data_IF_309209949262
#
_entry.id   IF_309209949262
#
_cell.length_a   1.000
_cell.length_b   1.000
_cell.length_c   1.000
_cell.angle_alpha   90.00
_cell.angle_beta   90.00
_cell.angle_gamma   90.00
#
_symmetry.space_group_name_H-M   'P 1'
#
loop_
_entity.id
_entity.type
_entity.pdbx_description
1 polymer ?
#
# COMPACT_ATOMS: atom_id res chain seq x y z
N UNK A 1 14.13 -52.63 18.23
CA UNK A 1 14.20 -51.62 17.40
C UNK A 1 14.86 -50.58 17.77
N UNK A 2 15.86 -50.06 17.52
CA UNK A 2 17.05 -49.11 17.85
C UNK A 2 15.93 -47.02 17.68
N UNK A 3 16.71 -46.45 18.38
CA UNK A 3 16.33 -45.22 17.59
C UNK A 3 16.24 -44.80 16.13
N UNK A 4 17.87 -45.46 15.66
CA UNK A 4 18.05 -45.04 14.22
C UNK A 4 17.11 -45.38 13.25
N UNK A 5 16.33 -46.91 13.78
CA UNK A 5 15.56 -47.51 12.98
C UNK A 5 14.18 -46.74 12.78
N UNK A 6 13.31 -46.34 13.74
CA UNK A 6 12.50 -45.32 13.31
C UNK A 6 12.65 -43.49 13.15
N UNK A 7 13.87 -43.56 12.95
CA UNK A 7 14.23 -42.19 11.68
C UNK A 7 13.98 -42.61 10.52
N UNK A 8 14.75 -43.62 10.33
CA UNK A 8 14.68 -43.95 8.58
C UNK A 8 13.15 -44.25 8.05
N UNK A 9 12.16 -44.46 9.05
CA UNK A 9 11.13 -44.83 8.44
C UNK A 9 10.03 -43.65 8.51
N UNK A 10 10.54 -42.28 8.82
CA UNK A 10 9.83 -41.32 8.65
C UNK A 10 9.89 -41.22 7.15
N UNK A 11 8.19 -41.15 6.84
CA UNK A 11 8.21 -40.69 4.99
C UNK A 11 8.00 -39.06 5.06
N UNK A 12 9.09 -38.77 4.60
CA UNK A 12 9.11 -37.62 3.54
C UNK A 12 7.84 -36.82 2.85
N UNK A 13 7.21 -36.37 3.66
CA UNK A 13 5.67 -35.46 2.52
C UNK A 13 6.11 -35.34 1.49
N UNK A 14 5.36 -35.61 0.22
CA UNK A 14 5.30 -35.44 -0.79
C UNK A 14 4.97 -33.33 -0.94
N UNK A 15 5.15 -33.28 -0.73
CA UNK A 15 4.74 -31.44 -0.65
C UNK A 15 6.17 -30.77 -0.16
N UNK A 16 6.97 -31.96 0.57
CA UNK A 16 8.08 -30.49 1.72
C UNK A 16 9.00 -30.08 0.49
N UNK A 17 8.95 -30.38 -0.84
CA UNK A 17 10.04 -30.38 -1.95
C UNK A 17 9.35 -28.67 -2.33
N UNK A 18 7.92 -28.40 -2.36
CA UNK A 18 7.45 -27.14 -2.59
C UNK A 18 7.44 -26.29 -1.46
N UNK A 19 7.41 -26.55 -0.55
CA UNK A 19 7.33 -25.58 0.57
C UNK A 19 9.41 -25.25 0.69
N UNK A 20 9.83 -26.25 0.63
CA UNK A 20 11.55 -25.54 0.42
C UNK A 20 11.54 -24.55 -0.80
N UNK A 21 10.91 -24.86 -1.75
CA UNK A 21 11.24 -24.11 -3.21
C UNK A 21 10.34 -22.86 -2.77
N UNK A 22 9.16 -22.80 -2.45
CA UNK A 22 8.87 -21.38 -1.83
C UNK A 22 9.34 -20.56 -0.67
N UNK A 23 9.99 -21.54 0.31
CA UNK A 23 10.78 -20.62 1.04
C UNK A 23 12.15 -20.23 0.73
N UNK A 24 12.93 -20.69 -0.20
CA UNK A 24 14.19 -20.37 -0.98
C UNK A 24 13.71 -19.65 -1.91
N UNK A 25 12.53 -19.29 -2.96
CA UNK A 25 11.73 -18.14 -3.61
C UNK A 25 11.74 -16.68 -2.33
N UNK A 26 11.29 -16.82 -1.60
CA UNK A 26 10.76 -15.88 -0.30
C UNK A 26 12.37 -15.24 0.17
N UNK A 27 13.40 -16.25 0.59
CA UNK A 27 15.08 -16.20 1.01
C UNK A 27 15.70 -15.56 -0.02
N UNK A 28 15.48 -15.78 -1.12
CA UNK A 28 16.11 -14.82 -2.69
C UNK A 28 15.32 -13.55 -2.83
N UNK A 29 14.10 -13.35 -3.00
CA UNK A 29 13.77 -12.33 -2.78
C UNK A 29 14.06 -10.72 -1.93
N UNK A 30 14.34 -11.88 -0.71
CA UNK A 30 14.81 -10.77 0.70
C UNK A 30 16.21 -10.41 0.70
N UNK A 31 16.83 -11.31 -0.14
CA UNK A 31 18.03 -11.14 -0.13
C UNK A 31 18.70 -10.19 -1.59
N UNK A 32 17.58 -10.19 -2.34
CA UNK A 32 17.79 -9.41 -4.07
C UNK A 32 17.66 -7.91 -3.05
N UNK A 33 16.21 -7.78 -2.22
CA UNK A 33 15.83 -6.54 -2.13
C UNK A 33 17.12 -6.03 -1.07
N UNK A 34 17.25 -6.62 -0.30
CA UNK A 34 19.18 -5.91 0.39
C UNK A 34 20.09 -5.01 -0.72
N UNK A 35 20.38 -6.19 -1.65
CA UNK A 35 21.43 -5.97 -2.90
C UNK A 35 20.96 -4.67 -3.52
N UNK A 36 19.72 -4.26 -4.17
CA UNK A 36 19.08 -4.12 -5.00
C UNK A 36 18.88 -1.98 -4.39
N UNK A 37 18.67 -2.45 -2.69
CA UNK A 37 18.88 -0.95 -2.14
C UNK A 37 20.14 -0.21 -1.81
N UNK A 38 21.00 -1.07 -1.70
CA UNK A 38 22.25 -0.72 -2.13
C UNK A 38 23.08 -0.78 -3.37
N UNK A 39 22.84 -1.08 -4.29
CA UNK A 39 22.73 -0.58 -6.02
C UNK A 39 22.18 0.50 -6.74
N UNK A 40 20.93 0.87 -6.50
CA UNK A 40 20.15 2.05 -6.86
C UNK A 40 20.45 3.18 -6.25
N UNK A 41 20.95 3.45 -4.56
CA UNK A 41 21.63 4.70 -4.54
C UNK A 41 22.28 5.67 -5.15
N UNK A 42 22.41 5.35 -6.42
CA UNK A 42 23.59 5.80 -7.29
C UNK A 42 22.84 7.07 -8.30
N UNK A 43 21.55 6.75 -8.27
CA UNK A 43 20.97 8.11 -9.64
C UNK A 43 19.62 8.57 -8.75
N UNK A 44 19.15 8.22 -7.35
CA UNK A 44 18.00 8.53 -6.77
C UNK A 44 19.12 9.77 -5.74
N UNK A 45 20.33 9.70 -5.83
CA UNK A 45 21.16 10.70 -4.96
C UNK A 45 20.52 12.13 -5.26
N UNK A 46 20.10 12.64 -6.23
CA UNK A 46 20.02 13.80 -6.61
C UNK A 46 18.71 14.25 -6.68
N UNK A 47 17.78 13.82 -6.05
CA UNK A 47 16.16 14.59 -5.52
C UNK A 47 16.14 14.33 -4.05
N UNK A 48 17.10 13.23 -3.16
CA UNK A 48 16.84 13.12 -1.94
C UNK A 48 17.73 14.65 -1.03
N UNK A 49 18.04 15.95 -1.75
CA UNK A 49 18.51 17.05 -0.36
C UNK A 49 17.70 18.07 -0.74
N UNK A 50 15.79 17.43 -0.46
CA UNK A 50 15.15 18.72 0.46
C UNK A 50 14.24 18.34 1.03
N UNK A 51 14.86 17.87 1.86
CA UNK A 51 14.23 17.51 3.61
C UNK A 51 14.59 18.74 4.90
N UNK A 52 13.86 19.71 4.44
CA UNK A 52 14.03 20.80 5.34
C UNK A 52 13.01 21.87 5.15
N UNK A 53 12.06 21.61 5.74
CA UNK A 53 10.56 22.87 6.42
C UNK A 53 9.86 23.19 4.93
N UNK A 54 9.05 22.07 4.61
CA UNK A 54 7.82 22.78 3.58
C UNK A 54 6.83 23.06 4.73
N UNK A 55 6.98 24.57 5.46
CA UNK A 55 5.96 25.39 5.87
C UNK A 55 4.64 25.39 4.42
N UNK A 56 3.83 24.38 4.37
CA UNK A 56 3.38 24.39 3.75
C UNK A 56 1.65 25.32 4.42
N UNK A 57 1.34 26.22 3.87
CA UNK A 57 0.51 27.27 4.78
C UNK A 57 -0.68 26.53 4.86
N UNK A 58 -1.31 25.49 4.35
CA UNK A 58 -2.24 24.92 4.13
C UNK A 58 -2.41 23.40 5.59
N UNK A 59 -1.29 22.92 5.98
CA UNK A 59 -1.36 22.04 6.90
C UNK A 59 -1.38 22.65 8.12
N UNK A 60 -1.81 24.77 8.62
CA UNK A 60 -2.00 24.99 9.49
C UNK A 60 -3.50 24.80 9.97
N UNK A 61 -3.70 25.48 8.84
CA UNK A 61 -5.43 25.35 8.86
C UNK A 61 -6.11 24.25 9.00
N UNK A 62 -5.40 23.16 8.91
CA UNK A 62 -6.01 21.64 9.22
C UNK A 62 -6.57 21.27 10.66
N UNK A 63 -5.43 22.30 11.82
CA UNK A 63 -6.01 22.24 12.93
C UNK A 63 -6.84 22.97 13.37
N UNK A 64 -7.28 23.97 12.70
CA UNK A 64 -8.22 25.04 13.85
C UNK A 64 -9.86 24.43 14.61
N UNK A 65 -10.43 23.63 13.85
CA UNK A 65 -11.67 23.03 13.75
C UNK A 65 -11.86 21.93 14.57
N UNK A 66 -11.12 20.87 14.95
CA UNK A 66 -11.14 19.55 15.25
C UNK A 66 -10.73 19.32 16.85
N UNK A 67 -11.72 19.15 17.57
CA UNK A 67 -11.21 18.29 19.15
C UNK A 67 -10.25 17.60 18.99
N UNK A 68 -8.86 17.67 19.18
CA UNK A 68 -7.96 16.62 19.31
C UNK A 68 -7.64 15.90 20.55
N UNK A 69 -8.32 14.78 20.69
CA UNK A 69 -7.55 13.57 21.69
C UNK A 69 -6.59 13.22 21.48
N UNK A 70 -5.47 13.65 22.48
CA UNK A 70 -4.36 13.01 22.42
C UNK A 70 -3.13 14.24 21.53
N UNK A 71 -1.72 13.83 21.80
CA UNK A 71 -1.13 15.16 20.75
C UNK A 71 -0.99 14.39 19.32
N UNK A 72 -0.43 15.63 18.62
CA UNK A 72 -0.08 15.13 16.97
C UNK A 72 1.64 15.12 17.22
N UNK A 73 1.94 13.93 16.64
CA UNK A 73 2.78 13.45 16.33
C UNK A 73 3.39 14.23 15.22
N UNK A 74 2.53 13.77 13.79
CA UNK A 74 3.30 14.17 12.43
C UNK A 74 1.88 14.39 11.50
N UNK A 75 2.44 15.57 10.66
CA UNK A 75 0.87 15.63 9.76
C UNK A 75 2.12 15.56 8.39
N UNK A 76 1.51 14.66 7.65
CA UNK A 76 2.00 14.22 6.34
C UNK A 76 1.28 14.49 5.09
N UNK A 77 1.33 14.45 3.96
CA UNK A 77 0.61 14.10 2.37
C UNK A 77 0.86 12.48 2.40
N UNK A 78 1.94 12.43 2.38
CA UNK A 78 2.85 10.85 1.74
C UNK A 78 4.22 10.76 3.03
N UNK A 79 4.03 9.28 3.45
CA UNK A 79 5.12 9.15 4.00
C UNK A 79 4.84 7.92 5.08
N UNK A 80 5.67 7.88 5.56
CA UNK A 80 5.47 6.62 6.85
C UNK A 80 5.80 6.90 7.96
N UNK A 81 5.71 6.44 9.56
CA UNK A 81 5.53 6.99 10.58
C UNK A 81 5.34 5.43 11.50
N UNK A 82 5.02 5.71 12.89
CA UNK A 82 4.69 4.77 13.99
C UNK A 82 5.80 4.03 13.98
N UNK A 83 5.51 3.06 15.24
CA UNK A 83 6.48 2.16 16.29
C UNK A 83 6.19 0.79 15.70
N UNK A 84 7.24 0.15 16.29
CA UNK A 84 7.06 -1.20 15.94
C UNK A 84 6.30 -2.32 16.77
N UNK A 85 5.46 -2.79 16.62
CA UNK A 85 4.26 -3.66 16.74
C UNK A 85 4.22 -4.92 16.72
N UNK A 86 3.58 -5.59 17.64
CA UNK A 86 3.21 -6.73 17.32
C UNK A 86 1.62 -7.30 16.98
N UNK A 87 1.00 -8.21 16.55
CA UNK A 87 -0.25 -8.23 16.85
C UNK A 87 -2.01 -7.46 17.20
N UNK A 88 -1.24 -6.34 17.00
CA UNK A 88 -1.82 -4.64 16.60
C UNK A 88 -3.52 -5.30 15.95
N UNK A 89 -4.58 -4.71 16.48
CA UNK A 89 -5.68 -4.86 15.77
C UNK A 89 -5.99 -3.64 15.56
N UNK A 90 -6.82 -3.06 13.87
CA UNK A 90 -7.35 -1.94 13.51
C UNK A 90 -9.05 -1.91 13.56
N UNK A 91 -9.28 -0.90 13.99
CA UNK A 91 -10.60 -0.27 13.76
C UNK A 91 -10.93 0.97 13.41
N UNK A 92 -11.91 1.20 13.23
CA UNK A 92 -11.72 3.21 12.09
C UNK A 92 -13.19 3.90 12.72
N UNK A 93 -13.08 4.77 12.89
CA UNK A 93 -14.14 5.70 13.61
C UNK A 93 -13.86 6.87 12.97
N UNK A 94 -15.68 7.13 12.05
CA UNK A 94 -15.60 8.39 11.04
C UNK A 94 -16.42 9.53 11.52
N UNK A 95 -15.34 11.04 11.80
CA UNK A 95 -16.05 11.94 12.70
C UNK A 95 -16.22 13.30 11.94
N UNK A 96 -17.29 13.79 11.25
CA UNK A 96 -17.48 14.67 10.11
C UNK A 96 -16.89 14.67 8.89
N UNK A 97 -15.84 15.01 8.40
CA UNK A 97 -14.59 14.79 7.15
C UNK A 97 -13.59 14.35 7.73
N UNK A 98 -13.65 13.57 8.72
CA UNK A 98 -12.20 12.57 8.98
C UNK A 98 -12.94 11.26 9.21
N UNK A 99 -11.67 10.43 9.06
CA UNK A 99 -12.04 9.08 9.31
C UNK A 99 -10.66 8.71 10.72
N UNK A 100 -10.45 8.10 11.80
CA UNK A 100 -9.96 7.84 12.44
C UNK A 100 -9.66 6.26 12.51
N UNK A 101 -8.37 6.05 12.15
CA UNK A 101 -7.83 4.39 12.11
C UNK A 101 -7.36 4.15 13.73
N UNK A 102 -8.07 3.83 14.54
CA UNK A 102 -7.45 3.69 16.01
C UNK A 102 -6.94 1.86 15.81
N UNK A 103 -6.38 2.08 17.24
CA UNK A 103 -4.89 0.61 16.78
C UNK A 103 -5.33 0.44 18.63
N UNK A 104 -5.61 -1.42 18.81
CA UNK A 104 -5.63 -1.62 19.72
C UNK A 104 -5.43 -3.14 20.23
N UNK A 105 -5.00 -3.45 20.86
CA UNK A 105 -4.60 -5.00 21.78
C UNK A 105 -5.18 -5.53 23.05
N UNK A 106 -6.05 -6.18 22.30
CA UNK A 106 -6.86 -7.50 23.48
C UNK A 106 -8.38 -6.38 23.83
N UNK A 107 -8.10 -5.26 22.84
CA UNK A 107 -9.38 -4.57 22.38
C UNK A 107 -9.48 -2.86 23.63
N UNK A 108 -7.68 -2.73 23.84
CA UNK A 108 -7.25 -1.69 24.50
C UNK A 108 -6.66 -0.69 23.70
N UNK A 109 -6.94 0.48 23.48
CA UNK A 109 -6.21 1.39 22.79
C UNK A 109 -4.82 1.24 23.02
N UNK A 110 -3.75 1.31 22.26
CA UNK A 110 -2.55 1.49 22.00
C UNK A 110 -2.05 3.11 22.53
N UNK A 111 -1.02 3.61 22.57
CA UNK A 111 -0.64 4.71 22.91
C UNK A 111 0.06 5.12 21.65
N UNK A 112 0.78 4.73 20.70
CA UNK A 112 1.32 5.03 19.47
C UNK A 112 1.08 4.23 18.13
N UNK A 113 0.85 4.50 16.84
CA UNK A 113 0.70 4.12 15.97
C UNK A 113 1.27 2.58 15.32
N UNK A 114 0.89 1.59 14.91
CA UNK A 114 1.94 0.74 14.92
C UNK A 114 2.66 1.28 13.16
N UNK A 115 3.65 0.88 12.89
CA UNK A 115 4.67 1.14 11.64
C UNK A 115 3.58 1.22 10.63
N UNK A 116 3.74 2.39 9.39
CA UNK A 116 3.14 2.41 8.50
C UNK A 116 3.53 3.22 6.79
N UNK A 117 2.93 2.69 6.04
CA UNK A 117 3.11 4.11 5.10
C UNK A 117 1.53 4.45 4.57
N UNK A 118 1.75 5.54 4.06
CA UNK A 118 0.69 6.48 3.16
C UNK A 118 1.46 6.48 1.41
N UNK A 119 1.19 5.95 0.56
CA UNK A 119 1.71 6.37 -0.96
C UNK A 119 0.17 6.71 -1.55
N UNK A 120 0.56 8.05 -2.21
CA UNK A 120 -0.15 8.62 -3.23
C UNK A 120 -0.14 8.13 -4.66
N UNK A 121 -1.52 7.39 -5.36
CA UNK A 121 -1.09 7.29 -7.01
C UNK A 121 -2.11 8.06 -7.95
N UNK A 122 -1.64 8.10 -8.98
CA UNK A 122 -2.76 8.45 -9.98
C UNK A 122 -3.07 7.07 -10.84
N UNK A 123 -4.41 7.33 -11.57
CA UNK A 123 -4.64 5.80 -12.07
C UNK A 123 -5.19 5.40 -11.51
N UNK A 124 -6.12 5.22 -11.08
CA UNK A 124 -6.82 6.27 -10.45
C UNK A 124 -6.16 7.28 -9.24
N UNK A 125 -6.85 8.45 -8.61
CA UNK A 125 -6.61 9.26 -7.58
C UNK A 125 -6.52 8.23 -6.45
N UNK A 126 -5.55 7.99 -5.73
CA UNK A 126 -5.98 6.54 -4.56
C UNK A 126 -4.50 6.98 -4.06
N UNK A 127 -5.05 6.90 -2.61
CA UNK A 127 -4.10 6.35 -1.14
C UNK A 127 -4.02 5.42 -0.95
N UNK A 128 -2.80 4.68 -0.65
CA UNK A 128 -2.70 3.64 -0.60
C UNK A 128 -1.86 3.42 1.22
N UNK A 129 -2.51 3.13 2.16
CA UNK A 129 -2.23 2.79 3.18
C UNK A 129 -2.00 1.46 3.36
N UNK A 130 -0.76 0.87 4.33
CA UNK A 130 -0.12 -0.03 5.03
C UNK A 130 0.33 0.05 6.27
N UNK A 131 0.17 -0.82 7.18
CA UNK A 131 0.53 -1.16 8.59
C UNK A 131 0.78 -2.41 8.99
N UNK A 132 2.13 -2.05 9.37
CA UNK A 132 2.92 -3.52 10.26
C UNK A 132 2.85 -3.70 11.49
N UNK A 133 3.32 -4.84 11.90
CA UNK A 133 3.06 -5.20 13.13
C UNK A 133 0.89 -5.46 13.46
N UNK A 134 0.66 -5.66 12.92
CA UNK A 134 -0.59 -5.58 12.54
C UNK A 134 -1.67 -6.91 12.32
N UNK A 135 -2.62 -7.65 13.37
CA UNK A 135 -2.99 -9.05 12.84
C UNK A 135 -3.95 -9.29 12.01
N UNK A 136 -5.22 -8.00 12.56
CA UNK A 136 -6.66 -8.10 12.38
C UNK A 136 -6.64 -6.77 12.10
N UNK A 137 -7.70 -6.47 11.11
CA UNK A 137 -8.68 -5.43 10.33
C UNK A 137 -10.11 -5.98 10.33
N UNK A 138 -10.97 -4.95 11.25
CA UNK A 138 -11.96 -4.70 10.84
C UNK A 138 -12.77 -3.93 9.56
N UNK A 139 -12.09 -4.83 8.28
CA UNK A 139 -12.63 -4.35 6.83
C UNK A 139 -14.19 -3.81 6.95
N UNK A 140 -14.91 -4.72 7.34
CA UNK A 140 -16.66 -4.30 7.13
C UNK A 140 -16.74 -2.73 7.62
N UNK A 141 -15.99 -2.60 8.83
CA UNK A 141 -16.17 -1.33 9.76
C UNK A 141 -15.46 0.02 8.73
N UNK A 142 -14.37 -0.51 8.76
CA UNK A 142 -13.55 0.33 8.04
C UNK A 142 -14.34 0.79 6.75
N UNK A 143 -14.53 -0.13 5.47
CA UNK A 143 -15.50 0.13 4.22
C UNK A 143 -16.87 0.97 4.50
N UNK A 144 -17.73 0.36 5.66
CA UNK A 144 -18.40 1.16 6.07
C UNK A 144 -18.37 2.72 6.74
N UNK A 145 -17.61 3.20 7.47
CA UNK A 145 -16.92 4.22 7.74
C UNK A 145 -16.09 5.33 7.03
N UNK A 146 -15.59 4.58 5.80
CA UNK A 146 -14.86 5.30 4.76
C UNK A 146 -15.58 5.90 3.54
N UNK A 147 -16.56 4.81 3.56
CA UNK A 147 -17.53 5.21 2.03
C UNK A 147 -18.72 5.92 2.51
N UNK A 148 -18.88 6.20 4.11
CA UNK A 148 -19.25 7.88 4.54
C UNK A 148 -18.67 8.81 4.27
N UNK A 149 -17.79 9.26 3.87
CA UNK A 149 -17.31 10.48 3.55
C UNK A 149 -17.59 10.70 2.07
N UNK A 150 -17.64 11.80 2.39
CA UNK A 150 -18.22 12.92 0.72
C UNK A 150 -17.58 12.34 -0.52
N UNK A 151 -15.85 12.34 -0.65
CA UNK A 151 -14.82 12.73 -1.22
C UNK A 151 -14.10 10.87 -1.46
N UNK A 152 -14.88 9.84 -1.02
CA UNK A 152 -14.45 8.36 -1.48
C UNK A 152 -15.00 8.14 -2.13
N UNK A 153 -14.37 7.72 -3.26
CA UNK A 153 -14.85 6.84 -4.68
C UNK A 153 -15.25 5.64 -4.25
N UNK A 154 -13.56 4.79 -3.99
CA UNK A 154 -14.08 3.39 -3.40
C UNK A 154 -13.12 2.86 -2.39
N UNK A 155 -13.57 2.15 -1.84
CA UNK A 155 -12.17 1.33 -0.96
C UNK A 155 -12.19 -0.20 -1.16
N UNK A 156 -10.93 -0.42 -1.16
CA UNK A 156 -10.83 -1.99 -1.07
C UNK A 156 -9.61 -2.86 -0.55
N UNK A 157 -9.61 -4.29 -0.60
CA UNK A 157 -8.29 -4.35 0.74
C UNK A 157 -6.75 -4.38 -0.47
N UNK A 158 -5.88 -4.81 0.24
CA UNK A 158 -4.79 -4.70 -0.37
C UNK A 158 -3.95 -5.76 -0.16
N UNK A 159 -4.37 -6.66 -0.40
CA UNK A 159 -3.46 -8.37 -0.14
C UNK A 159 -1.79 -8.15 -0.17
N UNK A 160 -1.78 -8.32 1.47
CA UNK A 160 -0.11 -8.27 1.69
C UNK A 160 0.14 -9.55 2.31
N UNK A 161 1.23 -10.37 1.45
CA UNK A 161 1.41 -11.84 1.93
C UNK A 161 2.38 -11.93 2.94
N UNK A 162 2.67 -10.83 3.95
CA UNK A 162 2.86 -10.63 5.18
C UNK A 162 1.30 -10.79 6.42
N UNK A 163 1.85 -12.09 7.08
CA UNK A 163 0.43 -11.83 8.04
C UNK A 163 1.26 -11.06 9.24
N UNK A 164 1.67 -10.33 9.36
CA UNK A 164 1.81 -8.86 10.18
C UNK A 164 1.86 -7.98 9.37
N UNK A 165 1.35 -7.60 8.71
CA UNK A 165 1.56 -6.28 7.67
C UNK A 165 -0.45 -6.32 7.52
N UNK A 166 -1.20 -5.47 6.90
CA UNK A 166 -2.81 -4.58 6.71
C UNK A 166 -2.58 -4.07 5.21
N UNK A 167 -3.10 -3.89 4.16
CA UNK A 167 -2.93 -2.83 3.54
C UNK A 167 -4.70 -2.50 3.15
N UNK A 168 -4.51 -1.55 2.44
CA UNK A 168 -6.08 -1.41 2.08
C UNK A 168 -6.03 0.07 1.22
N UNK A 169 -6.61 0.40 -0.01
CA UNK A 169 -6.57 1.40 -1.01
C UNK A 169 -8.08 2.43 -0.84
N UNK A 170 -7.82 3.56 -0.91
CA UNK A 170 -8.65 4.61 -0.93
C UNK A 170 -9.02 4.96 -1.66
N UNK A 171 -9.59 4.95 -3.10
CA UNK A 171 -9.91 5.85 -3.91
C UNK A 171 -11.00 7.21 -3.77
N UNK A 172 -10.25 8.35 -4.14
CA UNK A 172 -10.69 9.69 -3.98
C UNK A 172 -11.45 9.93 -5.33
N UNK A 173 -12.80 10.74 -5.08
CA UNK A 173 -12.66 11.55 -6.18
C UNK A 173 -12.25 12.48 -6.40
N UNK A 174 -12.09 13.36 -7.32
CA UNK A 174 -11.57 14.72 -8.40
C UNK A 174 -11.63 15.62 -7.12
N UNK A 175 -10.52 16.41 -7.29
CA UNK A 175 -10.37 17.57 -6.72
C UNK A 175 -10.54 17.58 -4.81
N UNK A 176 -9.69 16.43 -4.67
CA UNK A 176 -9.28 16.04 -3.12
C UNK A 176 -8.10 16.24 -3.05
N UNK A 177 -8.13 17.14 -1.74
CA UNK A 177 -6.87 16.99 -1.25
C UNK A 177 -7.01 16.32 0.12
N UNK A 178 -6.51 16.13 0.62
CA UNK A 178 -6.40 15.15 1.46
C UNK A 178 -4.80 15.69 3.00
N UNK A 179 -5.01 15.02 4.09
CA UNK A 179 -3.75 14.93 4.65
C UNK A 179 -4.03 13.87 5.85
N UNK A 180 -2.51 13.36 6.21
CA UNK A 180 -2.68 12.05 7.34
C UNK A 180 -2.13 12.70 8.13
N UNK A 181 -2.59 12.84 9.00
CA UNK A 181 -2.06 12.78 10.50
C UNK A 181 -1.93 12.08 11.52
N UNK A 182 -0.43 11.54 12.31
CA UNK A 182 -0.40 10.53 13.61
C UNK A 182 -0.38 11.34 14.37
N UNK A 183 -1.47 10.52 15.83
CA UNK A 183 -1.04 11.22 17.22
C UNK A 183 -0.59 10.24 18.12
N UNK A 184 -0.90 10.76 19.54
CA UNK A 184 -0.13 9.50 20.19
C UNK A 184 -1.08 9.68 21.54
N UNK A 185 -1.27 9.11 22.59
CA UNK A 185 -1.53 8.80 23.77
C UNK A 185 -3.53 9.36 23.73
N UNK A 186 -4.02 8.99 22.50
CA UNK A 186 -3.81 7.21 22.62
C UNK A 186 -3.48 7.23 20.79
N UNK A 187 -3.06 6.27 20.82
CA UNK A 187 -2.46 6.13 19.07
C UNK A 187 -3.14 5.96 17.85
N UNK A 188 -3.42 7.12 17.39
CA UNK A 188 -4.28 6.79 15.87
C UNK A 188 -3.52 7.53 14.61
N UNK A 189 -4.21 7.11 13.20
CA UNK A 189 -3.89 7.77 12.53
C UNK A 189 -5.45 8.56 11.94
N UNK A 190 -5.27 9.94 11.76
CA UNK A 190 -6.18 10.45 10.85
C UNK A 190 -6.07 10.50 9.48
N UNK A 191 -7.41 10.11 8.60
CA UNK A 191 -7.39 10.88 7.27
C UNK A 191 -8.38 11.86 7.43
N UNK A 192 -8.12 13.31 6.64
CA UNK A 192 -8.65 14.35 6.71
C UNK A 192 -9.08 14.62 5.12
N UNK A 193 -10.21 14.72 4.62
CA UNK A 193 -10.51 15.01 3.32
C UNK A 193 -11.12 16.23 3.12
N UNK A 194 -10.86 17.19 2.09
CA UNK A 194 -10.87 18.33 1.64
C UNK A 194 -11.48 18.19 0.41
N UNK A 195 -12.10 19.19 -0.31
CA UNK A 195 -11.94 19.64 -1.68
C UNK A 195 -12.48 21.55 -1.55
N UNK A 196 -10.77 21.87 -1.98
CA UNK A 196 -11.07 23.30 -2.10
C UNK A 196 -11.53 24.14 -3.61
N UNK A 197 -12.35 22.90 -4.54
CA UNK A 197 -12.78 23.31 -5.30
C UNK A 197 -12.13 24.25 -6.95
N UNK A 198 -10.72 23.54 -6.60
CA UNK A 198 -9.74 23.48 -7.53
C UNK A 198 -9.58 22.51 -8.68
N UNK A 199 -10.04 22.33 -9.69
CA UNK A 199 -10.33 21.71 -10.47
C UNK A 199 -8.54 20.71 -11.30
N UNK A 200 -8.09 19.83 -10.88
CA UNK A 200 -6.64 19.31 -11.25
C UNK A 200 -7.28 18.88 -12.91
N UNK A 201 -7.02 19.40 -13.62
CA UNK A 201 -6.79 18.67 -14.68
C UNK A 201 -6.53 17.57 -14.78
N UNK A 202 -7.66 16.46 -15.74
CA UNK A 202 -7.45 14.67 -15.77
C UNK A 202 -6.39 14.43 -16.89
N UNK A 203 -5.19 14.10 -17.45
CA UNK A 203 -4.64 14.04 -18.10
C UNK A 203 -4.31 12.43 -18.54
N UNK A 204 -4.17 12.27 -19.67
CA UNK A 204 -3.83 10.49 -19.82
C UNK A 204 -2.48 9.85 -19.14
N UNK A 205 -2.74 8.87 -18.77
CA UNK A 205 -1.25 8.28 -18.18
C UNK A 205 -1.10 6.83 -19.20
N UNK A 206 -0.53 6.31 -18.72
CA UNK A 206 0.22 5.01 -19.55
C UNK A 206 1.16 4.14 -18.29
N UNK A 207 0.59 2.85 -18.50
CA UNK A 207 1.02 1.99 -17.35
C UNK A 207 1.79 0.63 -18.04
N UNK A 208 2.33 0.04 -17.42
CA UNK A 208 2.47 -1.45 -17.76
C UNK A 208 1.79 -2.07 -16.51
N UNK A 209 1.27 -3.04 -17.50
CA UNK A 209 0.02 -4.25 -16.23
C UNK A 209 -0.38 -5.06 -16.27
N UNK A 210 -0.53 -6.14 -15.75
CA UNK A 210 -0.94 -7.24 -15.74
C UNK A 210 -2.36 -7.47 -16.44
N UNK A 211 -2.64 -8.58 -17.17
CA UNK A 211 -4.13 -8.98 -17.02
C UNK A 211 -4.95 -8.84 -15.90
N UNK A 212 -6.17 -9.03 -15.99
CA UNK A 212 -7.30 -8.70 -15.21
C UNK A 212 -7.34 -10.19 -14.03
N UNK A 213 -7.48 -9.61 -12.82
CA UNK A 213 -7.62 -10.85 -12.24
C UNK A 213 -8.41 -11.05 -10.81
N UNK A 214 -8.72 -11.88 -10.28
CA UNK A 214 -9.70 -11.87 -9.50
C UNK A 214 -9.11 -11.66 -7.84
N UNK A 215 -9.73 -10.94 -6.53
CA UNK A 215 -8.77 -10.32 -5.79
C UNK A 215 -8.60 -11.82 -4.69
N UNK A 216 -7.31 -12.02 -4.31
CA UNK A 216 -6.43 -12.83 -3.94
C UNK A 216 -5.49 -13.08 -3.88
N UNK A 217 -4.34 -14.38 -3.64
CA UNK A 217 -3.50 -14.69 -3.12
C UNK A 217 -2.68 -14.23 -4.39
N UNK A 218 -3.11 -14.55 -5.92
CA UNK A 218 -2.31 -15.04 -7.14
C UNK A 218 -1.75 -13.24 -6.97
N UNK A 219 -3.11 -12.57 -7.27
CA UNK A 219 -3.03 -11.11 -7.65
C UNK A 219 -1.68 -10.32 -6.21
N UNK A 220 -2.20 -10.88 -5.05
CA UNK A 220 -0.77 -10.56 -4.09
C UNK A 220 0.86 -10.59 -4.45
N UNK A 221 1.04 -12.47 -4.84
CA UNK A 221 2.01 -12.54 -5.20
C UNK A 221 2.60 -11.76 -6.34
N UNK A 222 1.88 -11.70 -7.28
CA UNK A 222 1.89 -10.70 -8.51
C UNK A 222 2.54 -9.48 -8.12
N UNK A 223 1.72 -8.69 -7.07
CA UNK A 223 1.88 -7.33 -6.56
C UNK A 223 3.66 -7.32 -5.72
N UNK A 224 3.96 -8.52 -5.27
CA UNK A 224 4.96 -8.37 -3.98
C UNK A 224 6.03 -9.08 -5.25
N UNK A 225 6.03 -9.59 -6.30
CA UNK A 225 7.01 -9.84 -7.57
C UNK A 225 7.51 -8.57 -7.93
N UNK A 226 7.24 -7.31 -8.61
CA UNK A 226 6.90 -6.26 -8.79
C UNK A 226 7.24 -4.81 -7.66
N UNK A 227 7.19 -5.50 -6.40
CA UNK A 227 6.98 -4.40 -5.19
C UNK A 227 8.44 -3.60 -5.59
N UNK A 228 9.53 -3.81 -5.81
CA UNK A 228 10.65 -3.22 -6.23
C UNK A 228 10.71 -2.52 -7.54
N UNK A 229 9.58 -2.20 -7.89
CA UNK A 229 9.17 -1.32 -9.51
C UNK A 229 7.90 -0.58 -8.68
N UNK A 230 7.56 -0.03 -7.97
CA UNK A 230 6.77 0.45 -7.54
C UNK A 230 5.37 0.34 -7.95
N UNK A 231 4.94 -1.26 -7.88
CA UNK A 231 3.81 -1.74 -8.29
C UNK A 231 2.71 -1.28 -7.51
N UNK A 232 1.39 -1.44 -7.61
CA UNK A 232 0.35 -1.50 -7.33
C UNK A 232 -0.99 -2.18 -7.38
N UNK A 233 -1.66 -2.29 -6.63
CA UNK A 233 -3.10 -2.75 -7.32
C UNK A 233 -4.16 -1.96 -7.78
N UNK A 234 -4.60 -1.77 -8.39
CA UNK A 234 -5.75 -1.14 -9.10
C UNK A 234 -7.06 -2.26 -9.57
N UNK A 235 -8.76 -1.52 -9.27
CA UNK A 235 -9.11 -2.00 -9.02
C UNK A 235 -10.00 -1.69 -10.59
N UNK A 236 -10.19 -2.71 -11.66
CA UNK A 236 -10.68 -2.39 -13.10
C UNK A 236 -12.20 -1.66 -12.69
N UNK A 237 -12.60 -1.04 -14.16
CA UNK A 237 -14.33 -0.91 -14.19
C UNK A 237 -14.72 -2.40 -14.02
N UNK A 238 -14.38 -3.17 -14.34
CA UNK A 238 -15.70 -4.33 -13.99
C UNK A 238 -15.33 -4.95 -13.05
N UNK A 239 -14.70 -4.96 -11.90
CA UNK A 239 -14.36 -5.00 -10.50
C UNK A 239 -13.50 -5.99 -10.32
N UNK A 240 -13.16 -6.07 -11.11
CA UNK A 240 -11.58 -7.28 -10.90
C UNK A 240 -10.13 -6.28 -10.98
N UNK A 241 -9.20 -6.62 -10.80
CA UNK A 241 -8.05 -6.27 -10.36
C UNK A 241 -6.71 -6.51 -11.29
N UNK A 242 -5.53 -5.49 -11.18
CA UNK A 242 -4.49 -5.84 -11.95
C UNK A 242 -3.34 -5.14 -11.15
N UNK A 243 -2.57 -5.79 -11.31
CA UNK A 243 -0.72 -5.09 -10.78
C UNK A 243 -0.50 -4.16 -11.99
N UNK A 244 -0.15 -2.99 -11.37
CA UNK A 244 0.29 -1.92 -12.38
C UNK A 244 1.35 -1.15 -11.57
N UNK A 245 2.09 -0.71 -12.62
CA UNK A 245 3.76 -0.38 -12.79
C UNK A 245 3.40 1.08 -13.55
N UNK A 246 4.08 1.94 -12.81
CA UNK A 246 4.71 3.45 -13.44
C UNK A 246 3.35 4.22 -12.81
N UNK A 247 3.57 5.76 -14.03
CA UNK A 247 2.39 6.64 -14.26
C UNK A 247 2.99 7.46 -15.29
N UNK A 248 3.38 6.74 -16.14
CA UNK A 248 4.07 7.14 -17.38
C UNK A 248 3.27 8.37 -18.83
N UNK A 249 3.76 9.43 -18.44
CA UNK A 249 3.05 10.87 -19.22
C UNK A 249 3.02 10.33 -21.26
N UNK A 250 4.08 9.21 -21.25
CA UNK A 250 3.70 8.81 -22.65
C UNK A 250 3.83 7.36 -23.13
N UNK A 251 3.79 6.69 -24.07
CA UNK A 251 3.50 5.36 -24.12
C UNK A 251 5.12 4.68 -24.11
N UNK A 252 6.16 5.57 -25.38
CA UNK A 252 7.29 5.21 -25.17
C UNK A 252 8.37 4.46 -24.15
N UNK A 253 7.86 5.61 -22.61
CA UNK A 253 8.62 5.12 -21.70
C UNK A 253 7.91 4.25 -21.24
N UNK A 254 6.69 3.89 -20.94
CA UNK A 254 5.93 2.90 -20.59
C UNK A 254 6.63 1.50 -21.11
N UNK A 255 6.52 1.58 -22.53
CA UNK A 255 7.21 -0.02 -23.20
C UNK A 255 8.76 0.01 -23.03
N UNK A 256 9.12 0.94 -23.40
CA UNK A 256 10.65 0.79 -22.30
C UNK A 256 11.19 0.30 -20.96
N UNK A 257 10.01 0.76 -20.10
CA UNK A 257 10.02 0.12 -18.90
C UNK A 257 9.23 -1.50 -19.05
N UNK A 258 8.39 -1.81 -19.86
CA UNK A 258 7.89 -3.17 -20.23
C UNK A 258 8.89 -4.19 -20.83
N UNK A 259 10.09 -3.31 -21.30
CA UNK A 259 10.77 -4.37 -22.12
C UNK A 259 12.30 -4.76 -20.73
N UNK A 260 12.63 -3.96 -19.94
CA UNK A 260 12.86 -4.37 -18.88
C UNK A 260 12.54 -5.43 -17.44
N UNK A 261 10.93 -5.70 -17.79
CA UNK A 261 10.52 -7.02 -17.30
C UNK A 261 10.37 -8.00 -18.15
N UNK A 262 10.49 -8.01 -19.45
CA UNK A 262 10.36 -9.58 -20.18
C UNK A 262 12.19 -9.65 -20.51
N UNK A 263 12.74 -8.82 -20.04
CA UNK A 263 14.50 -9.56 -20.14
C UNK A 263 14.46 -10.22 -18.34
N UNK A 264 13.66 -10.07 -17.64
CA UNK A 264 13.99 -10.79 -16.39
C UNK A 264 13.79 -11.97 -16.36
N UNK A 265 14.75 -12.80 -16.08
CA UNK A 265 14.18 -14.32 -15.66
C UNK A 265 13.54 -14.88 -14.79
N UNK A 266 13.02 -13.92 -14.21
CA UNK A 266 11.42 -14.12 -13.52
C UNK A 266 10.21 -13.86 -14.02
N UNK A 267 10.59 -13.38 -15.02
CA UNK A 267 9.28 -13.12 -16.08
C UNK A 267 8.53 -13.98 -15.99
N UNK A 268 6.94 -14.11 -15.42
CA UNK A 268 6.45 -15.29 -15.38
C UNK A 268 4.87 -15.51 -15.98
N UNK A 269 4.32 -13.74 -16.03
CA UNK A 269 2.94 -13.29 -16.45
C UNK A 269 3.24 -12.23 -17.87
N UNK A 270 1.86 -12.51 -18.66
CA UNK A 270 2.27 -11.21 -19.84
C UNK A 270 1.51 -9.85 -18.90
N UNK A 271 3.21 -9.15 -19.43
CA UNK A 271 2.56 -7.75 -18.80
C UNK A 271 2.69 -6.87 -20.34
N UNK A 272 1.74 -5.89 -20.14
CA UNK A 272 2.02 -5.49 -21.30
C UNK A 272 1.34 -3.66 -20.65
N UNK A 273 1.45 -3.10 -22.14
CA UNK A 273 1.11 -1.38 -21.90
C UNK A 273 -0.40 -1.03 -22.66
N UNK A 274 -0.80 -0.35 -20.98
CA UNK A 274 -2.22 0.31 -21.42
C UNK A 274 -1.78 1.89 -21.32
N UNK A 275 -4.05 2.22 -21.26
CA UNK A 275 -3.36 3.84 -20.60
C UNK A 275 -4.70 4.04 -20.51
N UNK A 276 -4.97 5.31 -19.33
CA UNK A 276 -6.25 5.76 -19.00
C UNK A 276 -6.25 7.25 -18.60
N UNK A 277 -7.21 7.38 -18.36
CA UNK A 277 -7.08 9.39 -17.22
C UNK A 277 -6.68 8.94 -16.06
N UNK A 278 -5.86 9.91 -15.91
CA UNK A 278 -4.91 9.97 -14.33
C UNK A 278 -6.22 9.98 -13.14
N UNK A 279 -7.61 9.91 -13.36
CA UNK A 279 -9.06 9.46 -12.01
C UNK A 279 -9.75 8.65 -12.32
N UNK A 280 -9.41 7.62 -13.35
CA UNK A 280 -10.18 6.76 -13.65
C UNK A 280 -9.50 5.57 -13.51
N UNK A 281 -10.23 4.48 -13.43
CA UNK A 281 -9.65 3.24 -13.27
C UNK A 281 -9.85 2.69 -14.61
N UNK A 282 -8.92 0.97 -14.86
CA UNK A 282 -8.80 0.45 -16.64
C UNK A 282 -9.84 0.18 -16.48
N UNK A 283 -9.94 -0.25 -18.23
CA UNK A 283 -11.42 -0.64 -18.62
C UNK A 283 -11.40 -2.74 -17.99
#
# INVERSE_FOLDING_TARGET
>A
MTGKERYAQINIPSGLSGVIQQARQRARNQKRRKMMIWRSSSLVAACAAVMITANVPGVAKALSDVPVIGSVVKILQVGGGGERTDGVSVTTTKESDTLNINFQIDGEQITSAPSYTVDHKEGPNRLIFTFNGVRHLDYDKLEKDIKALKNVKDVYQNIILDDSAIGFVVELKDDVDYSVSEYQQPGYIQLKLSSDGKSTQSHKLFFVRSEDMEQGEALAMLAEQYSADGSSVVQTQNGKFTVVMGAFENRADAEKHLKEFTDREEYSEPLHVDSWMSNENPQ
#
